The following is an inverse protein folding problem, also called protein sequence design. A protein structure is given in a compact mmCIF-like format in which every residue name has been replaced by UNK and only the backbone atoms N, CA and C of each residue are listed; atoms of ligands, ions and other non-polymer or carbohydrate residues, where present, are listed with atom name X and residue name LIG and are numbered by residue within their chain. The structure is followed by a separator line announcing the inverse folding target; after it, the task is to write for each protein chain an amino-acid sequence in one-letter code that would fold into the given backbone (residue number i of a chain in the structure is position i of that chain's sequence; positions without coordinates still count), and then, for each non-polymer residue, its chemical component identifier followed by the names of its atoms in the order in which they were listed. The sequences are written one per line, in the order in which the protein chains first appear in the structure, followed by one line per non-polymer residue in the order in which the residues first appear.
data_IF_879367532229
#
_entry.id   IF_879367532229
#
_cell.length_a   1.000
_cell.length_b   1.000
_cell.length_c   1.000
_cell.angle_alpha   90.00
_cell.angle_beta   90.00
_cell.angle_gamma   90.00
#
_symmetry.space_group_name_H-M   'P 1'
#
loop_
_entity.id
_entity.type
_entity.pdbx_description
1 polymer ?
#
# COMPACT_ATOMS: atom_id res chain seq x y z
N UNK A 1 -3.10 -8.70 -9.50
CA UNK A 1 -2.37 -9.68 -10.40
C UNK A 1 -1.45 -9.24 -11.44
N UNK A 2 -0.31 -9.25 -11.37
CA UNK A 2 0.58 -9.17 -12.44
C UNK A 2 0.54 -10.50 -12.88
N UNK A 3 0.31 -9.96 -14.40
CA UNK A 3 0.03 -11.18 -16.01
C UNK A 3 1.47 -11.86 -15.83
N UNK A 4 0.60 -13.50 -15.81
CA UNK A 4 1.24 -14.65 -16.48
C UNK A 4 2.06 -15.56 -15.32
N UNK A 5 2.54 -14.76 -14.13
CA UNK A 5 2.75 -16.14 -13.17
C UNK A 5 2.55 -16.41 -12.20
N UNK A 6 2.84 -18.02 -11.23
CA UNK A 6 2.05 -18.43 -10.03
C UNK A 6 2.44 -17.10 -8.98
N UNK A 7 1.47 -17.42 -8.27
CA UNK A 7 1.07 -16.20 -7.37
C UNK A 7 2.39 -16.68 -6.47
N UNK A 8 2.90 -15.58 -5.91
CA UNK A 8 4.11 -15.60 -5.17
C UNK A 8 3.71 -16.35 -3.77
N UNK A 9 4.17 -17.01 -3.42
CA UNK A 9 4.60 -17.74 -1.90
C UNK A 9 4.52 -16.88 -0.17
N UNK A 10 3.68 -17.02 0.20
CA UNK A 10 3.50 -15.34 1.33
C UNK A 10 5.34 -15.41 2.39
N UNK A 11 5.93 -16.82 2.16
CA UNK A 11 7.26 -16.66 3.00
C UNK A 11 8.21 -16.32 2.18
N UNK A 12 8.23 -16.60 0.84
CA UNK A 12 9.08 -15.69 -0.55
C UNK A 12 8.82 -13.85 -0.21
N UNK A 13 7.38 -13.75 -0.10
CA UNK A 13 7.08 -12.46 -0.40
C UNK A 13 7.94 -11.29 0.44
N UNK A 14 7.48 -12.37 2.00
CA UNK A 14 8.19 -11.74 3.17
C UNK A 14 9.81 -11.29 3.23
N UNK A 15 10.34 -12.06 2.48
CA UNK A 15 12.13 -12.06 2.20
C UNK A 15 12.58 -11.60 1.40
N UNK A 16 11.73 -11.38 -0.22
CA UNK A 16 12.01 -10.46 -0.94
C UNK A 16 11.90 -9.25 -0.72
N UNK A 17 10.80 -8.90 -0.50
CA UNK A 17 10.50 -7.01 0.02
C UNK A 17 11.35 -6.38 0.16
N UNK A 18 11.34 -5.31 -0.22
CA UNK A 18 12.55 -4.33 0.22
C UNK A 18 11.98 -2.81 0.40
N UNK A 19 12.51 -1.65 0.69
CA UNK A 19 11.93 -0.63 1.17
C UNK A 19 12.61 0.54 -0.74
N UNK A 20 11.04 0.09 -1.50
CA UNK A 20 11.18 1.10 -2.49
C UNK A 20 11.18 2.45 -2.17
N UNK A 21 11.89 3.53 -3.24
CA UNK A 21 11.90 4.62 -3.01
C UNK A 21 12.24 5.38 -3.97
N UNK A 22 12.22 4.36 -5.42
CA UNK A 22 11.81 5.41 -6.68
C UNK A 22 10.82 4.26 -7.46
N UNK A 23 10.15 4.94 -8.05
CA UNK A 23 8.47 4.49 -8.82
C UNK A 23 8.30 4.94 -10.21
N UNK A 24 7.48 3.93 -10.63
CA UNK A 24 7.11 4.74 -12.18
C UNK A 24 6.00 5.67 -12.13
N UNK A 25 5.54 6.27 -13.05
CA UNK A 25 4.47 7.27 -13.26
C UNK A 25 3.11 6.51 -13.22
N UNK A 26 2.83 4.72 -13.36
CA UNK A 26 1.97 4.17 -13.69
C UNK A 26 1.19 4.75 -11.98
N UNK A 27 -0.19 4.77 -12.88
CA UNK A 27 -1.28 4.56 -11.30
C UNK A 27 -1.31 3.32 -10.61
N UNK A 28 -1.62 2.94 -9.54
CA UNK A 28 -1.86 2.21 -8.82
C UNK A 28 -3.50 2.23 -8.78
N UNK A 29 -3.99 1.03 -9.44
CA UNK A 29 -5.54 0.37 -10.00
C UNK A 29 -6.21 0.65 -8.52
N UNK A 30 -7.66 0.90 -8.46
CA UNK A 30 -8.21 1.46 -7.16
C UNK A 30 -8.85 -0.03 -6.14
N UNK A 31 -8.68 -1.24 -7.15
CA UNK A 31 -9.16 -2.22 -7.05
C UNK A 31 -7.66 -2.71 -6.15
N UNK A 32 -6.68 -2.74 -6.69
CA UNK A 32 -5.90 -3.13 -5.70
C UNK A 32 -5.32 -2.61 -4.44
N UNK A 33 -5.67 -0.93 -4.92
CA UNK A 33 -5.50 0.23 -3.04
C UNK A 33 -6.98 -0.60 -2.27
N UNK A 34 -7.97 -1.15 -2.65
CA UNK A 34 -8.79 -1.64 -1.52
C UNK A 34 -8.07 -2.93 -1.16
N UNK A 35 -8.02 -3.82 -1.98
CA UNK A 35 -7.43 -4.65 -1.77
C UNK A 35 -6.19 -5.30 -0.28
N UNK A 36 -5.37 -4.11 -0.73
CA UNK A 36 -4.99 -3.41 0.29
C UNK A 36 -5.10 -3.45 1.26
N UNK A 37 -6.35 -2.14 1.56
CA UNK A 37 -6.55 -1.63 2.73
C UNK A 37 -7.74 -2.86 3.40
N UNK A 38 -8.27 -3.38 2.61
CA UNK A 38 -8.88 -4.36 3.59
C UNK A 38 -7.86 -5.73 4.29
N UNK A 39 -7.03 -6.09 3.42
CA UNK A 39 -5.84 -6.93 4.09
C UNK A 39 -5.23 -5.87 5.38
N UNK A 40 -4.89 -4.56 5.08
CA UNK A 40 -4.57 -3.91 6.22
C UNK A 40 -5.03 -3.92 7.52
N UNK A 41 -6.37 -3.98 7.43
CA UNK A 41 -7.49 -3.64 8.38
C UNK A 41 -7.77 -4.96 8.83
N UNK A 42 -7.27 -6.10 8.16
CA UNK A 42 -8.14 -7.72 8.71
C UNK A 42 -6.63 -7.74 10.01
N UNK A 43 -6.04 -6.79 9.92
CA UNK A 43 -4.79 -7.00 11.54
C UNK A 43 -5.74 -7.14 12.83
N UNK A 44 -4.90 -8.31 13.67
CA UNK A 44 -5.52 -7.74 15.07
C UNK A 44 -5.64 -6.45 15.87
N UNK A 45 -6.00 -5.99 16.53
CA UNK A 45 -5.86 -4.92 17.76
C UNK A 45 -5.88 -5.03 19.01
N UNK A 46 -6.03 -3.99 19.40
CA UNK A 46 -6.23 -4.52 21.15
C UNK A 46 -7.48 -4.45 21.42
N UNK A 47 -8.18 -4.96 21.83
CA UNK A 47 -9.48 -4.96 22.59
C UNK A 47 -10.41 -4.90 21.31
N UNK A 48 -9.88 -4.90 19.85
CA UNK A 48 -10.31 -5.31 18.49
C UNK A 48 -10.76 -3.51 18.28
N UNK A 49 -9.86 -2.46 18.48
CA UNK A 49 -10.29 -1.29 18.83
C UNK A 49 -10.24 -0.73 17.70
N UNK A 50 -9.43 -1.40 16.40
CA UNK A 50 -9.35 -0.85 14.92
C UNK A 50 -8.89 0.58 14.82
N UNK A 51 -7.84 1.10 15.46
CA UNK A 51 -7.50 2.41 16.00
C UNK A 51 -6.61 3.22 14.28
N UNK A 52 -6.80 2.00 13.28
CA UNK A 52 -5.85 2.53 12.14
C UNK A 52 -6.81 3.26 11.64
N UNK A 53 -6.64 4.73 10.65
CA UNK A 53 -6.85 6.00 9.68
C UNK A 53 -6.15 5.34 8.74
N UNK A 54 -6.50 5.42 7.34
CA UNK A 54 -6.14 4.96 6.10
C UNK A 54 -6.66 6.70 5.27
N UNK A 55 -5.41 7.49 4.90
CA UNK A 55 -6.06 8.69 3.71
C UNK A 55 -4.94 8.48 2.82
N UNK A 56 -6.20 7.64 1.35
CA UNK A 56 -5.44 7.51 0.34
C UNK A 56 -5.35 8.79 -0.77
N UNK A 57 -3.95 9.43 -0.94
CA UNK A 57 -3.74 10.40 -1.89
C UNK A 57 -3.36 9.69 -3.22
N UNK A 58 -3.66 10.28 -4.11
CA UNK A 58 -3.70 9.45 -5.63
C UNK A 58 -3.44 10.78 -6.37
N UNK A 59 -3.87 12.02 -6.12
CA UNK A 59 -3.87 13.01 -6.57
C UNK A 59 -2.38 13.70 -6.55
N UNK A 60 -1.25 13.47 -8.01
CA UNK A 60 -0.91 14.19 -7.83
C UNK A 60 0.23 15.67 -7.75
N UNK A 61 -0.87 16.36 -7.44
CA UNK A 61 -0.56 18.03 -7.29
C UNK A 61 -0.52 17.70 -5.85
N UNK A 62 -1.44 17.07 -5.14
CA UNK A 62 -1.88 16.82 -3.12
C UNK A 62 -0.31 16.16 -2.98
N UNK A 63 0.11 15.23 -3.69
CA UNK A 63 1.10 14.27 -3.36
C UNK A 63 2.13 15.31 -3.16
N UNK A 64 2.86 16.37 -4.16
CA UNK A 64 3.99 17.45 -4.13
C UNK A 64 3.67 18.18 -3.21
N UNK A 65 2.52 18.79 -2.40
CA UNK A 65 2.45 19.89 -1.88
C UNK A 65 2.54 19.09 -0.35
N UNK A 66 1.95 17.82 0.04
CA UNK A 66 2.52 17.21 1.43
C UNK A 66 4.02 16.87 1.50
N UNK A 67 4.93 16.28 0.13
CA UNK A 67 6.03 16.22 0.13
C UNK A 67 6.85 17.47 0.32
N UNK A 68 6.39 18.42 0.09
CA UNK A 68 7.40 19.31 0.35
C UNK A 68 7.10 20.27 1.71
N UNK A 69 6.14 19.89 2.54
CA UNK A 69 5.90 20.34 3.52
C UNK A 69 6.22 19.41 4.62
N UNK A 70 7.12 18.47 4.88
CA UNK A 70 7.89 17.62 5.71
C UNK A 70 9.27 18.48 6.07
N UNK A 71 9.44 19.31 6.86
CA UNK A 71 10.73 19.96 7.94
C UNK A 71 11.98 20.64 6.56
#
# INVERSE_FOLDING_TARGET
MIHGEAPLDVITAIHIRRSVRVYTAEPVAAEDIQTLLAAGMAAPSAGNGQPWQFVVVDDPALLAKIHRNQF
#
